data_IF_305999925574
#
_entry.id   IF_305999925574
#
_cell.length_a   1.000
_cell.length_b   1.000
_cell.length_c   1.000
_cell.angle_alpha   90.00
_cell.angle_beta   90.00
_cell.angle_gamma   90.00
#
_symmetry.space_group_name_H-M   'P 1'
#
loop_
_entity.id
_entity.type
_entity.pdbx_description
1 polymer ?
#
# COMPACT_ATOMS: atom_id res chain seq x y z
N UNK A 1 11.63 -17.48 -34.21
CA UNK A 1 11.15 -16.06 -33.32
C UNK A 1 11.40 -16.01 -31.77
N UNK A 2 11.94 -15.29 -31.65
CA UNK A 2 12.49 -14.68 -30.07
C UNK A 2 11.37 -13.80 -30.00
N UNK A 3 10.97 -14.72 -28.01
CA UNK A 3 9.88 -14.14 -27.61
C UNK A 3 10.33 -13.20 -26.96
N UNK A 4 10.08 -11.91 -27.29
CA UNK A 4 10.40 -10.37 -26.72
C UNK A 4 10.24 -10.64 -25.25
N UNK A 5 10.89 -10.53 -24.35
CA UNK A 5 10.71 -10.62 -22.58
C UNK A 5 9.77 -9.58 -22.09
N UNK A 6 8.69 -9.44 -21.39
CA UNK A 6 8.20 -8.66 -21.23
C UNK A 6 9.13 -7.95 -20.16
N UNK A 7 9.80 -6.52 -20.60
CA UNK A 7 10.43 -5.54 -19.62
C UNK A 7 9.90 -5.15 -17.96
N UNK A 8 9.97 -5.23 -17.62
CA UNK A 8 9.66 -5.17 -16.13
C UNK A 8 10.15 -4.28 -14.88
N UNK A 9 10.13 -2.90 -15.08
CA UNK A 9 10.92 -2.01 -14.03
C UNK A 9 10.74 -1.44 -12.67
N UNK A 10 11.51 -1.70 -12.16
CA UNK A 10 11.12 -1.73 -10.78
C UNK A 10 9.52 -0.85 -10.18
N UNK A 11 9.23 0.08 -10.52
CA UNK A 11 8.05 0.77 -10.13
C UNK A 11 6.92 0.20 -10.80
N UNK A 12 6.91 0.14 -12.49
CA UNK A 12 6.13 -1.05 -12.59
C UNK A 12 5.72 -2.81 -11.78
N UNK A 13 6.61 -3.02 -11.76
CA UNK A 13 7.05 -4.27 -10.52
C UNK A 13 6.37 -4.06 -9.16
N UNK A 14 6.46 -3.10 -8.85
CA UNK A 14 6.35 -2.07 -7.25
C UNK A 14 4.50 -1.87 -7.23
N UNK A 15 4.29 -1.38 -8.38
CA UNK A 15 2.51 -1.14 -8.79
C UNK A 15 1.62 -2.55 -8.83
N UNK A 16 2.40 -3.73 -9.55
CA UNK A 16 1.81 -4.52 -9.73
C UNK A 16 1.45 -5.34 -8.60
N UNK A 17 2.80 -5.48 -7.41
CA UNK A 17 2.43 -6.12 -6.06
C UNK A 17 1.85 -5.43 -5.26
N UNK A 18 1.74 -3.88 -5.48
CA UNK A 18 0.77 -3.43 -4.14
C UNK A 18 -0.63 -4.01 -5.08
N UNK A 19 -1.15 -4.03 -6.00
CA UNK A 19 -2.13 -4.27 -6.54
C UNK A 19 -2.75 -5.69 -6.04
N UNK A 20 -1.91 -6.66 -6.41
CA UNK A 20 -1.66 -7.76 -5.85
C UNK A 20 -2.18 -7.68 -4.02
N UNK A 21 -1.44 -7.11 -3.59
CA UNK A 21 -1.65 -7.24 -2.01
C UNK A 21 -3.20 -6.70 -1.71
N UNK A 22 -3.68 -5.88 -2.55
CA UNK A 22 -4.68 -4.96 -2.13
C UNK A 22 -5.84 -6.08 -2.62
N UNK A 23 -6.20 -6.73 -3.75
CA UNK A 23 -6.89 -7.44 -4.26
C UNK A 23 -6.97 -8.69 -3.52
N UNK A 24 -5.84 -9.24 -3.00
CA UNK A 24 -5.81 -10.49 -1.51
C UNK A 24 -6.52 -9.34 -0.27
N UNK A 25 -6.41 -9.06 0.04
CA UNK A 25 -6.84 -8.08 0.83
C UNK A 25 -8.28 -7.76 1.03
N UNK A 26 -8.86 -7.15 -0.52
CA UNK A 26 -9.81 -7.44 -0.60
C UNK A 26 -10.89 -9.13 -0.40
N UNK A 27 -10.44 -9.95 -0.44
CA UNK A 27 -11.00 -10.83 -0.36
C UNK A 27 -10.71 -11.75 1.06
N UNK A 28 -9.60 -11.21 2.05
CA UNK A 28 -9.47 -11.21 3.23
C UNK A 28 -9.89 -10.88 4.34
N UNK A 29 -10.47 -9.79 3.92
CA UNK A 29 -11.49 -8.66 4.93
C UNK A 29 -12.92 -8.61 4.55
N UNK A 30 -14.13 -8.86 4.74
CA UNK A 30 -15.57 -8.39 4.50
C UNK A 30 -15.80 -7.32 5.57
N UNK A 31 -17.09 -6.95 5.43
CA UNK A 31 -18.38 -6.67 6.70
C UNK A 31 -18.20 -7.17 7.59
N UNK A 32 -17.85 -8.05 8.60
CA UNK A 32 -17.78 -8.56 9.36
C UNK A 32 -16.49 -9.07 10.16
N UNK A 33 -15.42 -8.56 9.39
CA UNK A 33 -13.84 -8.75 9.91
C UNK A 33 -13.33 -9.78 8.90
N UNK A 34 -12.11 -10.65 9.00
CA UNK A 34 -11.09 -11.67 8.79
C UNK A 34 -11.94 -12.35 8.20
N UNK A 35 -11.72 -12.79 7.03
CA UNK A 35 -12.53 -14.37 6.12
C UNK A 35 -11.58 -15.51 6.32
N UNK A 36 -11.96 -16.75 7.00
CA UNK A 36 -10.99 -17.77 7.72
C UNK A 36 -10.22 -18.11 6.51
N UNK A 37 -9.87 -17.67 5.23
CA UNK A 37 -8.52 -17.63 4.55
C UNK A 37 -7.44 -17.29 4.97
N UNK A 38 -7.54 -16.21 5.80
CA UNK A 38 -6.52 -15.24 6.53
C UNK A 38 -5.60 -16.36 7.74
N UNK A 39 -6.12 -17.24 8.41
CA UNK A 39 -5.96 -18.02 9.37
C UNK A 39 -4.66 -19.06 9.16
N UNK A 40 -4.30 -19.57 7.96
CA UNK A 40 -3.21 -20.23 7.40
C UNK A 40 -2.17 -20.14 7.70
N UNK A 41 -2.16 -18.85 6.91
CA UNK A 41 -0.68 -17.99 6.58
C UNK A 41 0.50 -16.95 7.32
N UNK A 42 -0.16 -17.27 8.97
CA UNK A 42 0.94 -16.52 9.73
C UNK A 42 1.33 -17.73 10.57
N UNK A 43 1.83 -18.72 10.25
CA UNK A 43 2.11 -19.46 11.22
C UNK A 43 3.82 -20.73 10.30
N UNK A 44 4.44 -19.52 10.09
CA UNK A 44 6.19 -19.97 9.43
C UNK A 44 7.11 -18.69 9.82
N UNK A 45 7.61 -19.41 11.34
CA UNK A 45 8.62 -18.88 11.94
C UNK A 45 8.27 -17.40 13.15
N UNK A 46 9.24 -17.93 14.01
CA UNK A 46 9.77 -16.74 15.13
C UNK A 46 9.61 -17.35 16.35
N UNK A 47 10.11 -17.64 16.92
CA UNK A 47 10.76 -17.52 18.82
C UNK A 47 9.99 -16.19 19.58
N UNK A 48 9.72 -16.04 20.85
CA UNK A 48 9.84 -15.41 21.23
C UNK A 48 8.99 -14.35 22.29
N UNK A 49 8.51 -14.35 23.42
CA UNK A 49 8.47 -13.07 24.63
C UNK A 49 7.01 -12.13 24.21
N UNK A 50 5.86 -12.68 24.73
CA UNK A 50 5.27 -12.35 26.13
C UNK A 50 5.24 -11.18 26.56
N UNK A 51 4.05 -11.06 26.98
CA UNK A 51 3.69 -9.46 28.32
C UNK A 51 2.50 -9.00 27.67
N UNK A 52 1.41 -7.91 28.20
CA UNK A 52 0.91 -8.43 29.23
C UNK A 52 -1.02 -8.63 29.94
N UNK A 53 -1.35 -8.99 30.65
CA UNK A 53 -2.12 -8.30 31.54
C UNK A 53 -3.77 -9.31 30.75
N UNK A 54 -4.64 -10.12 31.72
CA UNK A 54 -5.12 -9.75 33.07
C UNK A 54 -5.81 -11.30 33.90
N UNK A 55 -5.85 -11.37 34.88
CA UNK A 55 -5.29 -11.51 36.24
C UNK A 55 -6.27 -11.81 37.70
N UNK A 56 -7.18 -12.93 37.68
CA UNK A 56 -7.73 -12.99 38.68
C UNK A 56 -8.19 -14.83 37.92
N UNK A 57 -8.02 -15.82 39.32
CA UNK A 57 -8.15 -15.89 40.54
C UNK A 57 -7.29 -17.28 41.11
N UNK A 58 -7.05 -17.00 42.66
CA UNK A 58 -6.62 -18.05 43.21
C UNK A 58 -5.67 -19.12 43.86
N UNK A 59 -4.63 -17.99 44.29
CA UNK A 59 -3.89 -19.11 45.69
C UNK A 59 -3.81 -20.51 45.73
N UNK A 60 -2.40 -20.41 45.46
CA UNK A 60 -1.41 -21.10 46.61
C UNK A 60 -0.05 -21.48 46.36
N UNK A 61 0.78 -20.95 47.01
CA UNK A 61 2.42 -20.90 47.11
C UNK A 61 2.58 -22.36 47.83
N UNK A 62 4.34 -21.91 47.85
CA UNK A 62 5.43 -21.74 47.17
C UNK A 62 6.34 -23.08 46.55
N UNK A 63 7.46 -22.28 46.15
CA UNK A 63 9.31 -22.53 46.09
C UNK A 63 9.54 -24.06 46.08
N UNK A 64 10.73 -24.16 45.39
CA UNK A 64 11.93 -23.79 45.18
C UNK A 64 11.95 -24.06 43.48
N UNK A 65 13.15 -23.18 42.33
CA UNK A 65 14.17 -22.41 42.12
C UNK A 65 14.80 -24.33 42.01
N UNK A 66 15.65 -24.80 40.78
CA UNK A 66 16.79 -23.77 40.14
C UNK A 66 17.01 -24.12 38.66
N UNK A 67 17.42 -23.20 38.37
CA UNK A 67 18.23 -22.82 36.53
C UNK A 67 19.49 -24.26 36.97
N UNK A 68 19.90 -25.18 35.91
CA UNK A 68 21.23 -24.72 35.06
C UNK A 68 21.47 -25.98 34.16
N UNK A 69 22.21 -25.03 32.87
CA UNK A 69 23.30 -26.19 32.28
C UNK A 69 22.61 -26.72 31.05
N UNK A 70 22.55 -26.43 30.24
CA UNK A 70 23.28 -27.19 28.50
C UNK A 70 24.10 -28.43 29.09
N UNK A 71 23.55 -29.14 28.66
CA UNK A 71 24.81 -30.34 28.32
C UNK A 71 24.51 -31.14 26.97
N UNK A 72 24.50 -30.96 25.73
CA UNK A 72 24.49 -31.91 24.82
C UNK A 72 25.65 -33.00 25.22
N UNK A 73 24.77 -34.25 25.14
CA UNK A 73 26.22 -35.10 23.85
C UNK A 73 24.75 -36.26 23.48
N UNK A 74 25.57 -37.04 22.64
CA UNK A 74 25.12 -37.85 21.68
C UNK A 74 25.35 -39.41 22.51
N UNK A 75 24.12 -40.23 23.14
CA UNK A 75 24.35 -41.37 23.17
C UNK A 75 22.25 -41.74 22.18
N UNK A 76 22.61 -42.94 21.52
CA UNK A 76 21.66 -43.41 20.38
C UNK A 76 20.66 -44.48 21.56
N UNK A 77 19.53 -44.20 21.59
CA UNK A 77 18.82 -45.38 22.50
C UNK A 77 17.51 -45.51 21.39
N UNK A 78 17.51 -46.53 20.70
CA UNK A 78 16.47 -47.38 19.65
C UNK A 78 15.37 -47.39 20.85
N UNK A 79 14.53 -46.95 20.89
CA UNK A 79 13.36 -47.18 21.76
C UNK A 79 12.19 -47.81 20.66
N UNK A 80 11.71 -49.10 21.06
CA UNK A 80 10.22 -49.64 20.30
C UNK A 80 9.35 -48.74 19.98
N UNK A 81 9.05 -48.12 19.44
CA UNK A 81 7.89 -47.23 19.80
C UNK A 81 6.58 -47.90 19.25
N UNK A 82 5.76 -48.39 20.39
CA UNK A 82 4.30 -49.25 20.28
C UNK A 82 3.86 -48.18 18.95
N UNK A 83 3.52 -48.90 18.52
CA UNK A 83 2.31 -48.63 17.40
C UNK A 83 1.21 -48.69 17.75
N UNK A 84 0.61 -47.27 18.50
CA UNK A 84 -0.75 -47.16 19.10
C UNK A 84 -1.41 -47.18 17.54
N UNK A 85 -1.66 -48.78 17.63
CA UNK A 85 -3.53 -49.03 16.69
C UNK A 85 -4.30 -48.19 17.29
N UNK A 86 -4.26 -46.83 16.88
CA UNK A 86 -6.01 -46.18 16.94
C UNK A 86 -7.09 -46.82 15.78
N UNK A 87 -7.79 -47.36 16.23
CA UNK A 87 -8.90 -48.21 15.36
C UNK A 87 -9.31 -46.78 14.71
N UNK A 88 -9.19 -47.66 13.03
CA UNK A 88 -9.36 -46.59 11.99
C UNK A 88 -10.97 -46.18 11.89
N UNK A 89 -11.17 -44.70 12.34
CA UNK A 89 -12.32 -44.71 12.94
C UNK A 89 -12.33 -43.35 11.53
N UNK A 90 -12.74 -43.87 10.28
CA UNK A 90 -12.86 -42.92 8.85
C UNK A 90 -12.95 -41.85 9.78
N UNK A 91 -12.58 -40.63 10.17
CA UNK A 91 -13.69 -38.77 10.51
C UNK A 91 -14.13 -38.42 9.20
N UNK A 92 -15.02 -38.89 8.82
CA UNK A 92 -15.54 -38.13 7.62
C UNK A 92 -16.24 -36.51 8.08
N UNK A 93 -15.49 -35.74 8.18
CA UNK A 93 -15.55 -34.12 8.05
C UNK A 93 -16.51 -33.90 7.16
N UNK A 94 -17.68 -33.71 7.30
CA UNK A 94 -18.51 -33.13 5.85
C UNK A 94 -17.57 -31.82 5.76
N UNK A 95 -17.22 -31.83 4.89
CA UNK A 95 -16.34 -30.62 4.45
C UNK A 95 -17.13 -29.30 3.65
N UNK A 96 -17.48 -28.24 3.82
CA UNK A 96 -18.37 -27.54 3.22
C UNK A 96 -17.89 -27.48 1.84
N UNK A 97 -18.98 -27.38 0.78
CA UNK A 97 -18.48 -27.85 -0.66
C UNK A 97 -17.58 -26.97 -1.17
N UNK A 98 -16.78 -27.49 -1.83
CA UNK A 98 -15.58 -26.65 -2.31
C UNK A 98 -16.10 -25.46 -2.77
N UNK A 99 -16.33 -24.32 -2.17
CA UNK A 99 -16.27 -22.82 -3.03
C UNK A 99 -16.32 -23.24 -4.18
N UNK A 100 -16.09 -22.24 -4.84
CA UNK A 100 -16.66 -22.11 -6.69
C UNK A 100 -15.01 -21.27 -6.81
N UNK A 101 -14.01 -22.10 -6.68
CA UNK A 101 -12.65 -20.94 -6.64
C UNK A 101 -13.10 -20.42 -8.03
N UNK A 102 -12.96 -18.89 -8.04
CA UNK A 102 -12.60 -18.04 -9.74
C UNK A 102 -11.41 -18.59 -10.14
N UNK A 103 -11.34 -19.44 -11.54
CA UNK A 103 -9.67 -18.84 -11.69
C UNK A 103 -8.85 -18.31 -11.79
N UNK A 104 -7.52 -18.19 -12.03
CA UNK A 104 -6.73 -17.44 -12.35
C UNK A 104 -6.96 -16.81 -13.30
N UNK A 105 -7.46 -16.45 -14.56
CA UNK A 105 -8.13 -15.72 -15.02
C UNK A 105 -8.67 -14.67 -14.72
N UNK A 106 -9.53 -15.04 -13.98
CA UNK A 106 -10.23 -13.90 -13.41
C UNK A 106 -9.57 -12.72 -12.31
N UNK A 107 -8.65 -13.47 -11.51
CA UNK A 107 -7.76 -11.95 -10.99
C UNK A 107 -6.79 -11.52 -11.71
N UNK A 108 -6.00 -12.79 -12.27
CA UNK A 108 -5.21 -11.66 -13.71
C UNK A 108 -6.30 -10.72 -14.41
N UNK A 109 -7.56 -10.81 -14.97
CA UNK A 109 -8.34 -9.96 -15.14
C UNK A 109 -8.43 -8.66 -14.43
N UNK A 110 -9.25 -9.07 -13.52
CA UNK A 110 -9.26 -7.65 -12.40
C UNK A 110 -8.37 -6.83 -11.75
N UNK A 111 -6.72 -7.48 -11.85
CA UNK A 111 -5.82 -6.78 -11.84
C UNK A 111 -5.32 -5.68 -13.16
N UNK A 112 -5.30 -6.36 -14.61
CA UNK A 112 -5.25 -5.77 -16.06
C UNK A 112 -5.78 -4.26 -15.75
N UNK A 113 -7.41 -4.70 -15.53
CA UNK A 113 -8.67 -3.40 -15.34
C UNK A 113 -7.84 -2.53 -14.29
N UNK A 114 -7.85 -2.98 -13.27
CA UNK A 114 -7.47 -1.94 -12.28
C UNK A 114 -6.15 -1.33 -12.74
N UNK A 115 -5.29 -1.75 -13.06
CA UNK A 115 -3.92 -1.63 -13.99
C UNK A 115 -4.20 -0.25 -14.91
N UNK A 116 -5.19 -0.33 -16.07
CA UNK A 116 -5.89 0.09 -16.87
C UNK A 116 -6.73 1.38 -16.03
N UNK A 117 -7.60 1.38 -15.51
CA UNK A 117 -8.06 2.23 -14.67
C UNK A 117 -7.22 3.50 -14.07
N UNK A 118 -6.40 2.91 -13.75
CA UNK A 118 -5.07 3.56 -12.27
C UNK A 118 -4.60 4.75 -13.55
N UNK A 119 -3.97 3.80 -14.80
CA UNK A 119 -3.45 4.56 -15.37
C UNK A 119 -4.06 5.79 -16.05
N UNK A 120 -5.65 5.50 -16.87
CA UNK A 120 -6.72 6.48 -17.04
C UNK A 120 -6.75 7.81 -15.78
N UNK A 121 -7.47 7.52 -14.82
CA UNK A 121 -7.38 8.19 -13.85
C UNK A 121 -5.92 9.23 -13.71
N UNK A 122 -4.70 8.71 -13.67
CA UNK A 122 -3.54 9.43 -13.60
C UNK A 122 -3.65 10.31 -14.65
N UNK A 123 -3.71 10.08 -16.06
CA UNK A 123 -3.77 10.94 -17.10
C UNK A 123 -4.90 12.20 -17.05
N UNK A 124 -6.13 11.79 -16.85
CA UNK A 124 -7.00 12.55 -16.25
C UNK A 124 -6.72 13.66 -15.93
N UNK A 125 -6.31 13.47 -14.16
CA UNK A 125 -5.40 14.59 -13.16
C UNK A 125 -4.32 14.57 -14.13
N UNK A 126 -3.52 14.73 -14.88
CA UNK A 126 -3.02 15.69 -15.36
C UNK A 126 -3.34 16.34 -16.24
N UNK A 127 -4.16 15.83 -17.40
CA UNK A 127 -5.25 16.52 -18.23
C UNK A 127 -5.47 17.77 -17.41
N UNK A 128 -6.33 17.64 -16.69
CA UNK A 128 -7.14 18.58 -15.92
C UNK A 128 -5.88 19.70 -15.07
N UNK A 129 -4.97 19.30 -14.43
CA UNK A 129 -3.81 19.90 -14.24
C UNK A 129 -3.70 20.79 -14.93
N UNK A 130 -3.31 20.03 -15.98
CA UNK A 130 -2.61 20.96 -17.38
C UNK A 130 -3.60 22.09 -17.71
N UNK A 131 -5.27 22.19 -18.03
CA UNK A 131 -6.18 22.69 -18.05
C UNK A 131 -6.01 23.88 -17.26
N UNK A 132 -6.22 23.58 -16.00
CA UNK A 132 -5.54 24.78 -14.65
C UNK A 132 -5.13 25.79 -14.70
N UNK A 133 -3.43 25.25 -15.30
CA UNK A 133 -2.43 25.97 -15.50
C UNK A 133 -2.37 26.76 -16.62
N UNK A 134 -3.16 26.33 -17.97
CA UNK A 134 -3.36 26.74 -19.23
C UNK A 134 -4.41 28.18 -18.65
N UNK A 135 -5.58 28.01 -18.00
CA UNK A 135 -6.56 29.07 -17.79
C UNK A 135 -5.78 30.09 -16.79
N UNK A 136 -4.96 30.25 -15.76
CA UNK A 136 -4.24 30.62 -15.36
C UNK A 136 -2.89 31.71 -15.51
N UNK A 137 -2.36 31.34 -17.07
CA UNK A 137 -1.70 31.82 -17.39
C UNK A 137 -2.28 32.61 -18.65
N UNK A 138 -3.22 32.05 -19.25
CA UNK A 138 -4.84 33.58 -19.70
C UNK A 138 -4.98 34.39 -18.98
N UNK A 139 -5.04 34.11 -17.81
CA UNK A 139 -5.05 35.40 -16.78
C UNK A 139 -4.21 36.29 -16.62
N UNK A 140 -3.02 35.58 -16.53
CA UNK A 140 -2.20 36.22 -16.63
C UNK A 140 -1.66 37.26 -17.90
N UNK A 141 -2.07 36.81 -18.95
CA UNK A 141 -1.95 37.64 -19.61
C UNK A 141 -2.50 38.69 -19.96
N UNK A 142 -4.02 38.03 -19.95
CA UNK A 142 -5.17 39.25 -19.26
C UNK A 142 -4.93 40.45 -17.85
N UNK A 143 -4.23 39.91 -17.26
CA UNK A 143 -3.74 40.86 -16.38
C UNK A 143 -2.89 42.39 -16.91
N UNK A 144 -1.84 42.06 -17.96
CA UNK A 144 -0.98 42.94 -19.06
C UNK A 144 0.35 42.01 -19.00
N UNK A 145 0.45 40.72 -18.76
CA UNK A 145 2.35 40.34 -18.62
C UNK A 145 2.21 39.10 -19.98
N UNK A 146 2.70 39.78 -21.12
CA UNK A 146 2.88 39.77 -22.33
C UNK A 146 3.08 38.27 -22.53
N UNK A 147 3.16 37.43 -22.81
CA UNK A 147 3.41 36.05 -23.49
C UNK A 147 5.07 35.80 -23.52
N UNK A 148 5.73 35.39 -23.09
CA UNK A 148 6.94 35.39 -23.40
C UNK A 148 8.11 35.72 -22.61
N UNK A 149 7.68 37.03 -21.56
CA UNK A 149 8.07 37.88 -20.22
C UNK A 149 8.53 36.95 -19.38
N UNK A 150 9.72 37.28 -18.41
CA UNK A 150 10.02 36.88 -17.78
C UNK A 150 8.86 36.50 -16.45
N UNK A 151 8.50 37.56 -16.15
CA UNK A 151 7.36 37.39 -15.51
C UNK A 151 6.21 36.44 -15.87
N UNK A 152 6.03 36.40 -17.08
CA UNK A 152 4.95 35.13 -17.65
C UNK A 152 5.89 33.47 -17.30
N UNK A 153 6.93 33.46 -17.90
CA UNK A 153 7.61 32.58 -17.14
C UNK A 153 8.14 31.82 -15.82
N UNK A 154 7.99 33.22 -15.03
CA UNK A 154 7.96 32.76 -13.30
C UNK A 154 6.47 32.52 -12.84
N UNK A 155 5.08 33.10 -13.93
CA UNK A 155 4.16 32.52 -13.06
C UNK A 155 3.77 30.93 -13.64
N UNK A 156 4.75 30.70 -14.81
CA UNK A 156 4.16 29.04 -15.49
C UNK A 156 5.30 28.38 -14.45
N UNK A 157 6.30 28.71 -13.66
CA UNK A 157 6.89 27.85 -12.67
C UNK A 157 6.27 27.78 -11.28
N UNK A 158 5.46 29.17 -10.80
CA UNK A 158 4.84 28.94 -9.87
C UNK A 158 3.39 28.10 -10.31
N UNK A 159 2.98 28.22 -11.08
CA UNK A 159 1.30 27.68 -11.13
C UNK A 159 1.10 26.00 -11.46
N UNK A 160 2.70 25.11 -11.25
CA UNK A 160 2.54 24.34 -11.02
C UNK A 160 2.15 23.32 -9.63
N UNK A 161 2.31 24.33 -8.89
CA UNK A 161 1.73 24.50 -7.29
C UNK A 161 0.34 24.54 -7.03
N UNK A 162 -0.98 23.06 -6.97
CA UNK A 162 -1.96 23.51 -6.92
C UNK A 162 -2.53 24.55 -5.71
N UNK A 163 -1.56 24.75 -4.65
CA UNK A 163 -1.58 25.57 -3.68
C UNK A 163 -1.39 26.79 -3.91
N UNK A 164 -0.19 27.34 -4.78
CA UNK A 164 0.22 28.64 -5.42
C UNK A 164 -1.09 28.97 -6.33
N UNK A 165 -1.69 28.19 -7.19
CA UNK A 165 -2.74 28.18 -8.10
C UNK A 165 -3.80 28.85 -7.32
N UNK A 166 -4.37 28.23 -6.31
CA UNK A 166 -5.24 28.52 -5.16
C UNK A 166 -5.41 29.91 -4.74
N UNK A 167 -3.84 30.08 -4.46
CA UNK A 167 -3.61 31.87 -3.38
C UNK A 167 -3.77 32.70 -4.76
N UNK A 168 -3.49 32.02 -6.08
CA UNK A 168 -3.22 33.50 -7.28
C UNK A 168 -4.74 33.82 -7.32
N UNK A 169 -5.99 32.41 -7.49
CA UNK A 169 -6.99 32.68 -7.80
C UNK A 169 -8.16 33.27 -6.93
N UNK A 170 -7.24 33.35 -5.61
CA UNK A 170 -7.86 34.02 -4.66
C UNK A 170 -8.16 35.89 -4.20
N UNK A 171 -6.69 36.42 -5.58
CA UNK A 171 -6.51 37.79 -5.79
C UNK A 171 -7.45 38.39 -6.68
N UNK A 172 -8.57 39.35 -6.37
CA UNK A 172 -9.13 39.96 -7.31
C UNK A 172 -8.74 41.02 -8.62
N UNK A 173 -7.38 41.73 -7.90
CA UNK A 173 -7.26 42.81 -8.40
C UNK A 173 -5.79 42.80 -9.61
N UNK A 174 -5.70 42.67 -10.73
CA UNK A 174 -4.31 42.24 -11.23
C UNK A 174 -3.13 42.92 -11.30
N UNK A 175 -3.32 44.07 -10.34
CA UNK A 175 -1.73 44.64 -9.74
C UNK A 175 -1.39 44.17 -8.45
N UNK A 176 -2.44 43.45 -8.12
CA UNK A 176 -2.04 42.55 -6.77
C UNK A 176 -1.43 41.32 -7.39
N UNK A 177 -1.94 40.40 -8.19
CA UNK A 177 -1.48 39.12 -8.67
C UNK A 177 -0.26 39.97 -9.46
N UNK A 178 0.49 40.84 -10.04
CA UNK A 178 1.56 40.56 -10.34
C UNK A 178 2.25 40.98 -9.49
N UNK A 179 2.01 41.66 -8.49
CA UNK A 179 2.54 41.85 -7.16
C UNK A 179 2.90 40.91 -6.57
N UNK A 180 1.92 40.15 -6.23
CA UNK A 180 1.99 38.71 -5.72
C UNK A 180 3.29 37.97 -6.51
N UNK A 181 3.04 37.55 -7.61
CA UNK A 181 3.91 37.14 -8.70
C UNK A 181 5.30 37.47 -8.77
N UNK A 182 5.70 38.22 -8.58
CA UNK A 182 7.08 38.99 -8.43
C UNK A 182 7.41 38.99 -6.68
N UNK A 183 6.66 38.99 -5.83
CA UNK A 183 6.99 38.87 -4.20
C UNK A 183 7.09 37.16 -3.90
N UNK A 184 6.69 36.15 -4.39
CA UNK A 184 6.33 34.82 -4.41
C UNK A 184 8.10 34.43 -4.81
N UNK A 185 8.18 34.39 -5.82
CA UNK A 185 9.15 34.43 -6.33
C UNK A 185 10.76 34.89 -6.29
N UNK A 186 10.67 35.59 -5.06
CA UNK A 186 11.42 35.78 -4.53
C UNK A 186 11.73 35.76 -3.06
N UNK A 187 10.74 34.98 -2.58
CA UNK A 187 10.59 34.36 -1.60
C UNK A 187 11.35 32.70 -1.61
N UNK A 188 10.56 32.51 -2.69
CA UNK A 188 11.48 31.21 -3.32
C UNK A 188 12.50 30.79 -3.76
N UNK A 189 13.62 32.08 -4.07
CA UNK A 189 14.89 32.27 -4.18
C UNK A 189 15.56 32.21 -3.16
N UNK A 190 15.16 32.73 -1.68
CA UNK A 190 15.64 32.59 -0.36
C UNK A 190 15.38 31.39 0.87
N UNK A 191 15.21 30.32 -0.41
CA UNK A 191 14.90 28.92 0.61
C UNK A 191 16.21 27.98 -0.16
#
# INVERSE_FOLDING_TARGET
MDAGRANWDDNTTKVFLDLCIDEKNKINYNKKGLTKLGSPMLCVGGIGDRIPSCGSEGNLDPVVEENVAWLEDNVGRSSVGRVSQRSGKEHVVDSPPPKKSKSMEYYVERISESMIQRTMNERNLISREEEEVMEMLHLVEQDGVPNGSELYFIAAELFRSPARRASYRSITAAENRIAWLRWTWDNVKRK
#
